data_IF_012991187347
#
_entry.id   IF_012991187347
#
_cell.length_a   1.000
_cell.length_b   1.000
_cell.length_c   1.000
_cell.angle_alpha   90.00
_cell.angle_beta   90.00
_cell.angle_gamma   90.00
#
_symmetry.space_group_name_H-M   'P 1'
#
loop_
_entity.id
_entity.type
_entity.pdbx_description
1 polymer ?
#
# COMPACT_ATOMS: atom_id res chain seq x y z
N UNK A 1 -10.93 -55.17 54.70
CA UNK A 1 -10.45 -55.86 53.92
C UNK A 1 -8.78 -55.27 54.12
N UNK A 2 -8.05 -56.33 54.30
CA UNK A 2 -6.31 -55.89 54.73
C UNK A 2 -5.62 -56.58 53.72
N UNK A 3 -4.49 -55.29 53.43
CA UNK A 3 -3.54 -55.54 51.90
C UNK A 3 -3.93 -55.35 50.93
N UNK A 4 -5.14 -54.96 50.77
CA UNK A 4 -5.93 -54.37 49.64
C UNK A 4 -4.87 -53.07 49.20
N UNK A 5 -4.56 -53.23 48.01
CA UNK A 5 -3.65 -52.13 47.52
C UNK A 5 -4.22 -52.04 45.43
N UNK A 6 -4.16 -50.88 45.11
CA UNK A 6 -4.15 -50.69 43.79
C UNK A 6 -3.17 -49.67 43.35
N UNK A 7 -2.01 -49.49 43.82
CA UNK A 7 -0.93 -48.26 43.62
C UNK A 7 -0.16 -48.79 43.02
N UNK A 8 0.06 -50.48 42.53
CA UNK A 8 0.86 -51.00 41.63
C UNK A 8 0.71 -51.78 41.05
N UNK A 9 0.30 -51.94 39.39
CA UNK A 9 0.61 -53.15 38.67
C UNK A 9 1.26 -54.55 39.49
N UNK A 10 0.00 -55.61 39.28
CA UNK A 10 0.58 -57.27 39.29
C UNK A 10 -0.36 -57.87 39.86
N UNK A 11 -0.13 -59.34 39.98
CA UNK A 11 -0.88 -60.21 40.90
C UNK A 11 -0.52 -59.93 42.36
N UNK A 12 -1.72 -59.68 43.03
CA UNK A 12 -1.45 -59.36 44.63
C UNK A 12 -2.73 -60.33 45.55
N UNK A 13 -2.02 -60.50 46.76
CA UNK A 13 -3.46 -61.20 47.57
C UNK A 13 -3.86 -60.09 48.34
N UNK A 14 -4.58 -60.48 48.85
CA UNK A 14 -5.76 -59.43 49.51
C UNK A 14 -6.51 -60.29 50.66
N UNK A 15 -6.85 -59.81 51.89
CA UNK A 15 -7.41 -60.59 52.91
C UNK A 15 -8.50 -60.19 53.61
N UNK A 16 -9.99 -60.87 53.50
CA UNK A 16 -11.20 -60.87 53.97
C UNK A 16 -10.88 -61.30 55.16
N UNK A 17 -11.07 -60.63 56.59
CA UNK A 17 -11.55 -61.15 57.73
C UNK A 17 -13.00 -60.48 58.39
N UNK A 18 -13.49 -61.67 58.88
CA UNK A 18 -15.14 -61.54 59.17
C UNK A 18 -14.92 -62.07 60.86
N UNK A 19 -15.13 -61.83 61.78
CA UNK A 19 -15.12 -62.78 63.43
C UNK A 19 -13.55 -63.66 63.47
N UNK A 20 -13.95 -64.56 63.76
CA UNK A 20 -12.74 -65.93 63.63
C UNK A 20 -12.36 -66.31 62.31
N UNK A 21 -13.01 -66.08 60.91
CA UNK A 21 -12.89 -66.21 59.75
C UNK A 21 -12.44 -65.29 58.82
N UNK A 22 -11.05 -66.15 58.13
CA UNK A 22 -10.35 -65.23 56.90
C UNK A 22 -10.10 -65.99 55.66
N UNK A 23 -10.52 -65.27 55.22
CA UNK A 23 -9.60 -65.88 53.24
C UNK A 23 -9.06 -64.79 52.87
N UNK A 24 -7.93 -65.59 52.34
CA UNK A 24 -7.16 -65.37 51.57
C UNK A 24 -7.40 -64.84 50.14
N UNK A 25 -7.54 -64.08 48.81
CA UNK A 25 -7.87 -63.98 47.94
C UNK A 25 -6.88 -63.19 47.00
N UNK A 26 -6.69 -63.45 45.34
CA UNK A 26 -5.89 -63.06 44.27
C UNK A 26 -6.90 -62.04 43.55
N UNK A 27 -5.88 -60.90 42.92
CA UNK A 27 -6.59 -60.35 42.27
C UNK A 27 -5.32 -59.31 41.85
N UNK A 28 -5.59 -58.90 40.51
CA UNK A 28 -4.27 -58.29 39.52
C UNK A 28 -4.88 -57.06 39.24
N UNK A 29 -3.76 -56.09 39.91
CA UNK A 29 -3.82 -54.29 39.51
C UNK A 29 -3.14 -54.43 37.81
N UNK A 30 -3.83 -53.61 36.98
CA UNK A 30 -3.39 -53.55 35.44
C UNK A 30 -3.85 -51.97 35.41
N UNK A 31 -2.98 -51.30 34.07
CA UNK A 31 -3.36 -50.24 33.94
C UNK A 31 -4.74 -50.56 32.73
N UNK A 32 -5.73 -49.89 33.02
CA UNK A 32 -6.53 -50.18 32.24
C UNK A 32 -5.99 -49.62 30.22
N UNK A 33 -6.61 -50.66 29.68
CA UNK A 33 -6.68 -50.03 28.39
C UNK A 33 -7.36 -49.44 27.47
N UNK A 34 -6.71 -48.67 26.93
CA UNK A 34 -7.90 -47.86 25.87
C UNK A 34 -9.25 -48.62 25.29
N UNK A 35 -10.56 -48.68 25.61
CA UNK A 35 -11.06 -49.11 24.42
C UNK A 35 -11.79 -48.44 23.11
N UNK A 36 -11.94 -47.36 23.17
CA UNK A 36 -11.98 -46.48 22.52
C UNK A 36 -11.76 -45.15 22.33
N UNK A 37 -11.57 -44.22 20.68
CA UNK A 37 -11.64 -43.18 20.70
C UNK A 37 -12.08 -42.54 19.46
N UNK A 38 -12.38 -41.07 19.96
CA UNK A 38 -13.38 -40.48 19.52
C UNK A 38 -12.46 -39.39 19.24
N UNK A 39 -12.85 -38.78 18.13
CA UNK A 39 -12.71 -37.28 17.38
C UNK A 39 -13.38 -35.90 18.04
N UNK A 40 -12.83 -34.95 18.65
CA UNK A 40 -13.67 -33.77 19.19
C UNK A 40 -13.25 -32.83 17.63
N UNK A 41 -14.42 -33.16 16.85
CA UNK A 41 -14.43 -32.05 15.39
C UNK A 41 -14.34 -30.39 15.74
N UNK A 42 -14.50 -30.11 16.93
CA UNK A 42 -14.93 -28.53 17.07
C UNK A 42 -12.99 -27.90 17.29
N UNK A 43 -12.75 -29.01 17.71
CA UNK A 43 -11.31 -28.71 18.42
C UNK A 43 -10.48 -28.88 17.71
N UNK A 44 -10.58 -29.97 16.22
CA UNK A 44 -9.48 -30.78 15.54
C UNK A 44 -9.73 -29.70 13.88
N UNK A 45 -8.70 -29.57 13.35
CA UNK A 45 -8.55 -29.03 11.79
C UNK A 45 -9.13 -29.83 11.43
N UNK A 46 -10.30 -29.34 10.45
CA UNK A 46 -11.03 -29.77 9.52
C UNK A 46 -10.46 -29.87 8.13
N UNK A 47 -9.56 -28.87 8.17
CA UNK A 47 -8.57 -28.07 6.27
C UNK A 47 -7.60 -27.93 6.75
N UNK A 48 -6.97 -28.15 5.22
CA UNK A 48 -5.22 -28.62 5.55
C UNK A 48 -4.83 -27.72 3.77
N UNK A 49 -3.64 -26.98 3.83
CA UNK A 49 -3.23 -26.78 2.01
C UNK A 49 -2.70 -28.12 1.65
N UNK A 50 -2.35 -28.31 0.62
CA UNK A 50 -1.57 -28.96 0.04
C UNK A 50 -0.22 -28.60 0.28
N UNK A 51 0.50 -29.99 0.47
CA UNK A 51 1.91 -30.34 1.52
C UNK A 51 2.30 -29.48 2.63
N UNK A 52 1.33 -29.06 3.30
CA UNK A 52 0.95 -28.28 4.58
C UNK A 52 1.40 -29.56 5.53
N UNK A 53 2.18 -29.90 6.85
CA UNK A 53 2.66 -30.48 7.96
C UNK A 53 1.27 -31.18 9.05
N UNK A 54 1.39 -31.47 9.21
CA UNK A 54 -0.22 -32.09 10.30
C UNK A 54 0.18 -30.88 11.41
N UNK A 55 -1.06 -31.18 11.79
CA UNK A 55 -1.33 -29.61 13.18
C UNK A 55 -1.57 -30.33 14.54
N UNK A 56 -2.96 -31.03 14.23
CA UNK A 56 -3.10 -31.40 15.98
C UNK A 56 -4.09 -32.26 15.59
N UNK A 57 -4.64 -33.07 16.39
CA UNK A 57 -5.74 -33.91 16.12
C UNK A 57 -6.37 -33.77 17.72
N UNK A 58 -7.55 -33.08 18.02
CA UNK A 58 -8.48 -33.68 20.05
C UNK A 58 -9.35 -34.94 20.03
N UNK A 59 -9.17 -35.87 20.74
CA UNK A 59 -9.40 -37.08 20.78
C UNK A 59 -9.74 -37.07 22.28
N UNK A 60 -11.12 -37.81 22.88
CA UNK A 60 -11.81 -38.26 23.51
C UNK A 60 -11.56 -40.10 23.39
N UNK A 61 -10.69 -40.68 24.37
CA UNK A 61 -10.44 -41.84 24.65
C UNK A 61 -11.11 -42.23 25.94
N UNK A 62 -11.74 -43.51 26.12
CA UNK A 62 -12.56 -44.39 26.80
C UNK A 62 -11.73 -45.35 27.12
N UNK A 63 -11.64 -45.68 28.45
CA UNK A 63 -10.65 -47.12 29.21
C UNK A 63 -11.55 -48.25 29.65
N UNK A 64 -11.21 -49.21 29.40
CA UNK A 64 -12.17 -50.51 30.57
C UNK A 64 -12.74 -49.96 31.87
N UNK A 65 -12.29 -49.48 32.84
CA UNK A 65 -12.66 -48.83 33.69
C UNK A 65 -13.55 -47.71 33.78
N UNK A 66 -14.24 -47.39 32.26
CA UNK A 66 -15.21 -46.08 31.98
C UNK A 66 -14.49 -44.98 32.50
N UNK A 67 -13.84 -44.37 32.74
CA UNK A 67 -12.90 -43.53 32.61
C UNK A 67 -12.95 -42.73 31.46
N UNK A 68 -13.15 -41.61 31.17
CA UNK A 68 -12.59 -40.65 29.31
C UNK A 68 -11.82 -39.52 29.78
N UNK A 69 -10.65 -39.83 29.02
CA UNK A 69 -9.61 -38.67 28.84
C UNK A 69 -9.81 -37.74 27.70
N UNK A 70 -9.26 -36.54 27.66
CA UNK A 70 -9.22 -35.55 26.74
C UNK A 70 -7.69 -35.85 26.09
N UNK A 71 -7.44 -35.66 24.83
CA UNK A 71 -5.85 -35.63 24.87
C UNK A 71 -5.86 -34.91 23.51
N UNK A 72 -4.76 -34.23 23.33
CA UNK A 72 -4.48 -33.55 22.04
C UNK A 72 -2.75 -34.34 21.61
N UNK A 73 -3.39 -34.44 20.23
CA UNK A 73 -2.40 -35.34 19.79
C UNK A 73 -1.62 -34.40 18.77
N UNK A 74 -0.02 -34.38 18.44
CA UNK A 74 0.43 -33.26 18.00
C UNK A 74 1.83 -34.22 16.89
N UNK A 75 2.00 -35.62 17.65
CA UNK A 75 2.85 -36.39 17.26
C UNK A 75 3.15 -37.40 16.26
N UNK A 76 3.26 -36.84 14.72
CA UNK A 76 3.29 -36.92 13.49
C UNK A 76 3.27 -38.75 13.51
N UNK A 77 3.92 -39.18 14.46
CA UNK A 77 4.23 -40.79 14.74
C UNK A 77 2.90 -41.51 14.81
N UNK A 78 1.95 -40.38 15.62
CA UNK A 78 0.73 -41.11 15.76
C UNK A 78 -0.56 -40.98 14.86
N UNK A 79 0.01 -40.71 13.42
CA UNK A 79 -1.36 -40.40 12.38
C UNK A 79 -0.42 -40.93 11.35
N UNK A 80 -1.60 -40.61 10.57
CA UNK A 80 -1.27 -41.32 9.43
C UNK A 80 -2.44 -40.31 8.05
N UNK A 81 -1.27 -39.78 7.53
CA UNK A 81 -1.94 -38.52 6.47
C UNK A 81 -1.53 -38.35 5.07
N UNK A 82 -1.45 -37.97 3.84
CA UNK A 82 -1.50 -37.02 2.83
C UNK A 82 -2.36 -36.03 2.40
N UNK A 83 -1.31 -35.05 2.33
CA UNK A 83 -1.80 -33.94 2.49
C UNK A 83 -1.06 -33.09 0.84
N UNK A 84 -1.03 -34.38 0.41
CA UNK A 84 0.16 -33.96 -1.21
C UNK A 84 -0.96 -33.71 -2.18
N UNK A 85 -2.10 -33.56 -2.35
CA UNK A 85 -2.99 -33.07 -3.26
C UNK A 85 -4.60 -32.80 -2.37
N UNK A 86 -4.74 -31.84 -3.70
CA UNK A 86 -5.95 -31.07 -3.16
C UNK A 86 -7.25 -32.34 -3.14
N UNK A 87 -8.15 -31.90 -2.50
CA UNK A 87 -9.65 -32.70 -2.16
C UNK A 87 -10.27 -33.05 -0.73
N UNK A 88 -10.57 -34.25 -1.14
CA UNK A 88 -10.69 -35.16 0.90
C UNK A 88 -9.71 -35.86 0.73
N UNK A 89 -9.36 -35.39 1.84
CA UNK A 89 -8.01 -36.53 3.09
C UNK A 89 -8.52 -37.27 4.11
N UNK A 90 -8.20 -38.60 4.23
CA UNK A 90 -8.53 -39.19 5.95
C UNK A 90 -7.34 -38.84 6.23
N UNK A 91 -6.94 -38.17 7.82
CA UNK A 91 -6.25 -38.64 8.85
C UNK A 91 -6.76 -39.60 9.70
N UNK A 92 -5.80 -41.08 9.55
CA UNK A 92 -5.63 -41.64 10.77
C UNK A 92 -4.81 -41.70 12.32
N UNK A 93 -5.36 -41.74 13.28
CA UNK A 93 -5.08 -41.22 14.53
C UNK A 93 -5.12 -42.79 15.19
N UNK A 94 -3.71 -43.41 15.96
CA UNK A 94 -3.67 -44.12 16.21
C UNK A 94 -3.39 -43.87 17.85
N UNK A 95 -4.23 -44.36 19.25
CA UNK A 95 -3.97 -44.32 20.54
C UNK A 95 -3.88 -45.21 21.33
N UNK A 96 -2.60 -45.74 22.32
CA UNK A 96 -2.63 -46.65 23.01
C UNK A 96 -3.37 -48.33 21.93
N UNK A 97 -3.17 -48.28 20.62
CA UNK A 97 -3.52 -49.58 19.90
C UNK A 97 -4.63 -49.37 19.12
N UNK A 98 -5.87 -48.32 19.50
CA UNK A 98 -7.00 -47.86 19.23
C UNK A 98 -7.20 -47.34 18.33
N UNK A 99 -7.76 -47.18 17.25
CA UNK A 99 -7.46 -46.46 15.87
C UNK A 99 -8.66 -45.91 15.60
N UNK A 100 -9.16 -44.81 14.71
CA UNK A 100 -9.56 -43.81 14.53
C UNK A 100 -9.67 -43.19 13.09
N UNK A 101 -10.70 -42.44 12.09
CA UNK A 101 -10.20 -41.76 11.38
C UNK A 101 -11.50 -40.30 11.64
N UNK A 102 -11.06 -39.63 10.70
CA UNK A 102 -11.97 -38.30 10.16
C UNK A 102 -11.43 -37.48 8.80
N UNK A 103 -12.17 -37.34 8.19
CA UNK A 103 -11.88 -36.82 6.68
C UNK A 103 -11.35 -35.15 6.72
N UNK A 104 -10.16 -34.83 6.00
CA UNK A 104 -10.12 -33.62 5.92
C UNK A 104 -10.37 -32.59 4.78
N UNK A 105 -10.13 -31.61 4.16
CA UNK A 105 -10.53 -31.30 2.67
C UNK A 105 -9.09 -30.52 3.08
N UNK A 106 -8.38 -30.87 1.58
CA UNK A 106 -7.22 -29.97 1.25
C UNK A 106 -7.26 -29.06 -0.01
N UNK A 107 -6.89 -27.64 0.18
CA UNK A 107 -7.07 -26.92 -0.45
C UNK A 107 -5.61 -26.68 -1.46
N UNK A 108 -5.58 -26.00 -2.58
CA UNK A 108 -4.50 -24.84 -2.37
C UNK A 108 -4.97 -23.63 -2.49
N UNK A 109 -4.19 -23.14 -1.27
CA UNK A 109 -4.05 -22.06 -0.99
C UNK A 109 -3.43 -21.00 -1.92
N UNK A 110 -3.95 -19.72 -2.10
CA UNK A 110 -2.62 -19.08 -2.91
C UNK A 110 -1.93 -17.95 -1.79
N UNK A 111 -0.31 -18.61 -2.01
CA UNK A 111 0.67 -17.91 -1.13
C UNK A 111 0.85 -16.52 -1.39
N UNK A 112 0.67 -16.23 -2.93
CA UNK A 112 0.92 -14.90 -3.61
C UNK A 112 0.38 -14.38 -4.78
N UNK A 113 0.19 -13.49 -5.22
CA UNK A 113 -0.30 -13.33 -6.72
C UNK A 113 0.37 -11.93 -6.76
N UNK A 114 0.60 -11.88 -7.95
CA UNK A 114 1.50 -10.56 -9.14
C UNK A 114 1.09 -9.86 -10.11
N UNK A 115 0.54 -8.85 -10.44
CA UNK A 115 0.23 -8.15 -11.51
C UNK A 115 0.92 -6.96 -11.83
N UNK A 116 1.57 -6.84 -12.98
CA UNK A 116 1.88 -5.70 -13.56
C UNK A 116 0.88 -4.39 -13.33
N UNK A 117 1.85 -2.97 -13.49
CA UNK A 117 1.62 -2.01 -13.16
C UNK A 117 0.74 -1.62 -14.66
N UNK A 118 -0.46 -1.33 -14.94
CA UNK A 118 -1.38 -0.54 -15.71
C UNK A 118 -1.32 0.82 -16.33
N UNK A 119 -0.63 1.55 -17.49
CA UNK A 119 -0.73 2.57 -17.90
C UNK A 119 -1.70 2.58 -18.65
N UNK A 120 -2.51 3.71 -18.42
CA UNK A 120 -3.62 3.71 -19.45
C UNK A 120 -4.17 5.51 -19.95
N UNK A 121 -5.10 5.66 -20.80
CA UNK A 121 -5.74 6.99 -20.99
C UNK A 121 -6.59 7.42 -19.97
N UNK A 122 -6.98 8.95 -19.69
CA UNK A 122 -7.96 9.05 -19.22
C UNK A 122 -9.14 9.20 -20.34
N UNK A 123 -10.49 8.42 -19.62
CA UNK A 123 -11.14 7.94 -20.12
C UNK A 123 -11.29 6.64 -20.69
N UNK A 124 -9.80 6.22 -20.65
CA UNK A 124 -10.15 4.37 -21.27
C UNK A 124 -10.98 3.18 -20.57
N UNK A 125 -11.28 2.50 -21.31
CA UNK A 125 -12.33 1.32 -20.97
C UNK A 125 -10.83 0.36 -20.19
N UNK A 126 -11.10 -0.92 -19.10
CA UNK A 126 -10.29 -1.60 -19.26
C UNK A 126 -10.42 -2.98 -20.14
N UNK A 127 -8.99 -2.69 -20.21
CA UNK A 127 -8.58 -3.41 -21.65
C UNK A 127 -8.13 -5.17 -21.43
N UNK A 128 -7.86 -5.30 -19.93
CA UNK A 128 -7.37 -6.49 -19.19
C UNK A 128 -6.04 -6.61 -18.62
N UNK A 129 -6.09 -7.23 -18.06
CA UNK A 129 -4.44 -7.97 -17.09
C UNK A 129 -4.39 -9.25 -16.96
N UNK A 130 -2.87 -9.30 -16.95
CA UNK A 130 -2.73 -10.70 -16.32
C UNK A 130 -1.96 -10.83 -14.68
N UNK A 131 -2.67 -11.30 -14.36
CA UNK A 131 -2.52 -11.91 -12.92
C UNK A 131 -1.63 -13.06 -12.88
N UNK A 132 -0.30 -13.49 -12.05
CA UNK A 132 -0.42 -14.46 -11.87
C UNK A 132 0.16 -15.43 -10.50
N UNK A 133 -1.28 -16.02 -10.14
CA UNK A 133 -0.85 -16.37 -8.52
C UNK A 133 -0.48 -17.41 -8.46
N UNK A 134 0.51 -18.23 -7.03
CA UNK A 134 1.13 -19.16 -6.77
C UNK A 134 0.57 -19.63 -5.62
N UNK A 135 0.75 -20.97 -5.78
CA UNK A 135 -0.05 -21.75 -4.76
C UNK A 135 0.71 -22.30 -4.04
N UNK A 136 0.22 -22.86 -2.30
CA UNK A 136 1.39 -23.22 -1.18
C UNK A 136 2.25 -24.52 -2.24
N UNK A 137 1.86 -25.17 -3.06
CA UNK A 137 2.04 -26.55 -3.58
C UNK A 137 3.92 -25.96 -4.73
N UNK A 138 3.68 -25.04 -4.81
CA UNK A 138 4.95 -24.40 -5.54
C UNK A 138 4.11 -24.10 -7.12
N UNK A 139 3.04 -24.46 -7.80
CA UNK A 139 2.55 -24.42 -8.87
C UNK A 139 2.26 -23.05 -8.96
N UNK A 140 1.80 -22.82 -10.43
CA UNK A 140 1.40 -21.09 -10.36
C UNK A 140 0.18 -20.94 -11.49
N UNK A 141 -0.57 -19.96 -11.74
CA UNK A 141 -1.55 -19.95 -12.75
C UNK A 141 -1.65 -18.33 -13.46
N UNK A 142 -1.82 -18.63 -14.71
CA UNK A 142 -1.75 -17.15 -15.06
C UNK A 142 -3.43 -16.80 -15.40
N UNK A 143 -3.94 -15.42 -15.06
CA UNK A 143 -5.14 -15.56 -14.97
C UNK A 143 -5.45 -14.22 -15.69
N UNK A 144 -6.12 -14.32 -16.74
CA UNK A 144 -6.73 -12.90 -17.05
C UNK A 144 -8.34 -11.97 -16.09
N UNK A 145 -7.04 -10.86 -16.21
CA UNK A 145 -8.19 -9.93 -14.99
C UNK A 145 -9.10 -9.61 -15.76
N UNK A 146 -10.65 -9.47 -15.28
CA UNK A 146 -11.75 -9.17 -15.73
C UNK A 146 -12.11 -7.77 -14.80
N UNK A 147 -13.19 -7.17 -15.27
CA UNK A 147 -13.71 -5.54 -14.10
C UNK A 147 -14.20 -5.74 -12.98
N UNK A 148 -14.93 -7.24 -12.82
CA UNK A 148 -15.37 -7.81 -11.85
C UNK A 148 -14.46 -8.07 -10.96
N UNK A 149 -13.23 -8.49 -10.91
CA UNK A 149 -11.84 -8.73 -10.41
C UNK A 149 -11.57 -7.77 -9.19
N UNK A 150 -11.71 -5.90 -9.99
CA UNK A 150 -11.57 -5.16 -9.51
C UNK A 150 -12.31 -4.27 -8.91
N UNK A 151 -11.49 -3.31 -7.46
CA UNK A 151 -12.42 -3.02 -7.21
C UNK A 151 -11.48 -1.40 -6.89
N UNK A 152 -12.30 -0.41 -6.99
CA UNK A 152 -11.69 0.82 -6.78
C UNK A 152 -10.85 1.69 -8.79
N UNK A 153 -11.42 0.66 -9.47
CA UNK A 153 -11.11 0.54 -10.86
C UNK A 153 -11.85 1.88 -11.69
N UNK A 154 -11.07 3.23 -11.92
CA UNK A 154 -11.34 3.97 -12.87
C UNK A 154 -10.45 5.13 -13.68
N UNK A 155 -10.76 5.51 -14.69
CA UNK A 155 -9.72 5.67 -15.32
C UNK A 155 -10.39 7.64 -15.52
N UNK A 156 -11.35 8.43 -14.96
CA UNK A 156 -12.22 9.19 -15.07
C UNK A 156 -11.39 10.52 -15.34
N UNK A 157 -10.08 10.83 -14.21
CA UNK A 157 -8.80 11.73 -14.13
C UNK A 157 -7.98 11.07 -13.99
N UNK A 158 -6.86 11.92 -14.55
CA UNK A 158 -5.49 11.52 -14.53
C UNK A 158 -4.99 11.78 -12.83
N UNK A 159 -3.96 10.42 -12.60
CA UNK A 159 -3.11 10.19 -11.60
C UNK A 159 -3.05 8.75 -11.10
N UNK A 160 -2.04 8.50 -10.11
CA UNK A 160 -1.77 7.57 -9.39
C UNK A 160 -3.20 6.63 -9.18
N UNK A 161 -3.51 5.48 -9.07
CA UNK A 161 -4.42 4.76 -8.30
C UNK A 161 -3.92 3.29 -8.23
N UNK A 162 -4.53 3.10 -6.77
CA UNK A 162 -4.30 1.68 -6.49
C UNK A 162 -5.80 0.98 -6.54
N UNK A 163 -5.99 -0.13 -7.08
CA UNK A 163 -7.06 -0.88 -8.01
C UNK A 163 -6.92 -2.22 -6.83
N UNK A 164 -7.74 -2.77 -6.32
CA UNK A 164 -7.63 -4.18 -5.77
C UNK A 164 -8.20 -5.08 -6.51
N UNK A 165 -7.26 -6.28 -6.33
CA UNK A 165 -8.01 -7.26 -7.53
C UNK A 165 -8.00 -8.31 -6.86
N UNK A 166 -9.03 -9.04 -7.20
CA UNK A 166 -9.45 -10.03 -6.25
C UNK A 166 -9.90 -11.61 -6.85
N UNK A 167 -8.92 -12.28 -6.02
CA UNK A 167 -9.19 -13.58 -6.79
C UNK A 167 -9.38 -14.55 -5.87
N UNK A 168 -9.82 -15.91 -6.46
CA UNK A 168 -10.31 -16.84 -5.51
C UNK A 168 -9.91 -16.50 -4.01
N UNK A 169 -10.73 -15.87 -3.05
CA UNK A 169 -10.60 -15.47 -1.95
C UNK A 169 -9.95 -14.69 -1.33
N UNK A 170 -8.43 -14.23 -2.30
CA UNK A 170 -7.24 -13.44 -2.48
C UNK A 170 -7.06 -12.49 -3.07
N UNK A 171 -6.09 -11.41 -2.34
CA UNK A 171 -6.33 -10.22 -2.87
C UNK A 171 -4.83 -9.37 -3.24
N UNK A 172 -4.83 -8.66 -4.25
CA UNK A 172 -3.23 -8.07 -4.56
C UNK A 172 -3.84 -6.62 -4.99
N UNK A 173 -2.91 -5.71 -4.68
CA UNK A 173 -2.76 -4.25 -5.35
C UNK A 173 -2.81 -4.46 -6.66
N UNK A 174 -3.15 -3.51 -8.11
CA UNK A 174 -2.58 -3.11 -9.13
C UNK A 174 -2.36 -1.51 -8.78
N UNK A 175 -1.38 -1.39 -9.28
CA UNK A 175 -1.01 0.02 -9.35
C UNK A 175 -1.76 0.64 -10.78
N UNK A 176 -2.50 1.72 -11.14
CA UNK A 176 -3.09 1.96 -12.04
C UNK A 176 -2.67 3.27 -12.16
N UNK A 177 -2.23 3.87 -13.47
CA UNK A 177 -1.40 5.41 -14.15
C UNK A 177 -2.46 5.38 -14.98
N UNK A 178 -3.19 6.37 -14.54
CA UNK A 178 -4.36 6.96 -15.75
C UNK A 178 -3.37 8.42 -16.18
N UNK A 179 -3.46 8.35 -17.66
CA UNK A 179 -1.83 8.96 -18.49
C UNK A 179 -2.92 10.17 -19.38
N UNK A 180 -2.63 11.28 -19.19
CA UNK A 180 -2.97 12.31 -20.22
C UNK A 180 -2.47 12.02 -21.43
N UNK A 181 -2.87 12.53 -22.74
CA UNK A 181 -2.11 12.36 -24.29
C UNK A 181 -1.85 14.22 -24.29
N UNK A 182 -0.45 14.49 -24.60
CA UNK A 182 0.28 15.38 -25.02
C UNK A 182 0.65 15.85 -25.86
N UNK A 183 -0.15 16.49 -27.03
CA UNK A 183 0.22 16.57 -28.12
C UNK A 183 1.55 17.72 -28.14
N UNK A 184 2.31 17.68 -29.48
CA UNK A 184 3.05 19.08 -29.58
C UNK A 184 2.10 20.39 -29.31
N UNK A 185 2.79 21.37 -28.54
CA UNK A 185 2.71 22.72 -28.75
C UNK A 185 3.27 23.07 -27.15
N UNK A 186 1.89 24.15 -26.67
CA UNK A 186 2.13 24.89 -25.49
C UNK A 186 1.16 24.39 -24.28
N UNK A 187 1.63 23.44 -23.26
CA UNK A 187 0.06 23.39 -22.21
C UNK A 187 0.78 24.41 -20.80
N UNK A 188 -0.36 24.84 -20.71
CA UNK A 188 -0.30 26.27 -19.95
C UNK A 188 -0.77 25.37 -18.29
N UNK A 189 -0.07 25.37 -17.29
CA UNK A 189 -0.38 24.66 -16.25
C UNK A 189 -0.49 26.02 -15.13
N UNK A 190 -1.76 26.36 -14.55
CA UNK A 190 -1.93 27.56 -13.52
C UNK A 190 -1.38 27.10 -12.37
N UNK A 191 -1.01 27.67 -11.48
CA UNK A 191 -0.27 27.35 -10.23
C UNK A 191 -1.05 27.04 -9.32
N UNK A 192 -2.64 27.35 -9.25
CA UNK A 192 -3.29 26.90 -7.93
C UNK A 192 -3.91 25.23 -8.69
N UNK A 193 -3.81 24.80 -9.91
CA UNK A 193 -4.22 23.83 -10.57
C UNK A 193 -3.99 22.33 -9.76
N UNK A 194 -4.58 21.95 -8.63
CA UNK A 194 -4.47 20.65 -7.73
C UNK A 194 -4.46 19.66 -8.61
N UNK A 195 -5.12 19.18 -9.50
CA UNK A 195 -4.30 18.32 -10.64
C UNK A 195 -3.25 17.88 -11.38
N UNK A 196 -2.18 19.05 -11.32
CA UNK A 196 -0.67 19.20 -11.65
C UNK A 196 -0.22 19.92 -10.61
N UNK A 197 -0.61 20.20 -9.81
CA UNK A 197 0.13 21.63 -8.82
C UNK A 197 0.14 20.66 -7.22
N UNK A 198 1.07 19.69 -6.94
CA UNK A 198 0.79 19.62 -5.66
C UNK A 198 1.95 20.49 -4.50
N UNK A 199 1.40 21.41 -4.02
CA UNK A 199 2.14 22.07 -2.81
C UNK A 199 1.93 21.72 -1.44
N UNK A 200 1.30 20.63 -0.95
CA UNK A 200 0.84 20.23 0.07
C UNK A 200 1.76 20.12 1.18
N UNK A 201 2.46 19.79 1.11
CA UNK A 201 3.82 19.89 2.01
C UNK A 201 4.58 21.39 2.41
N UNK A 202 4.25 22.17 0.93
CA UNK A 202 4.94 23.56 1.13
C UNK A 202 4.61 24.61 2.33
N UNK A 203 5.48 25.05 2.59
CA UNK A 203 4.91 25.74 4.49
C UNK A 203 4.93 27.16 3.85
N UNK A 204 4.10 27.72 4.76
CA UNK A 204 3.38 29.04 4.83
C UNK A 204 4.43 30.28 5.23
N UNK A 205 4.70 30.91 5.11
CA UNK A 205 5.32 32.57 5.92
C UNK A 205 4.99 32.82 6.85
N UNK A 206 5.72 33.50 8.11
CA UNK A 206 4.72 33.76 8.70
C UNK A 206 3.97 34.98 9.15
N UNK A 207 2.55 34.46 9.10
CA UNK A 207 1.85 35.08 9.57
C UNK A 207 0.63 35.06 7.77
N UNK A 208 1.18 34.28 7.09
CA UNK A 208 0.28 34.42 6.02
C UNK A 208 -0.58 32.53 6.47
N UNK A 209 -1.92 33.21 6.10
CA UNK A 209 -3.25 32.02 5.74
C UNK A 209 -3.23 30.98 4.82
N UNK A 210 -2.71 31.62 3.06
CA UNK A 210 -3.31 30.42 2.24
C UNK A 210 -1.75 30.45 0.96
N UNK A 211 -1.74 29.73 0.67
CA UNK A 211 -0.40 29.74 -0.54
C UNK A 211 -0.65 30.33 -1.64
N UNK A 212 -1.93 30.58 -1.86
CA UNK A 212 -2.24 31.52 -3.21
C UNK A 212 -3.21 32.33 -3.09
N UNK A 213 -2.61 33.44 -3.96
CA UNK A 213 -4.10 34.99 -3.23
C UNK A 213 -4.32 34.99 -5.14
N UNK A 214 -5.84 35.11 -4.91
CA UNK A 214 -6.56 35.74 -5.94
C UNK A 214 -6.09 37.10 -6.31
N UNK A 215 -5.78 37.16 -7.69
CA UNK A 215 -5.38 38.60 -8.33
C UNK A 215 -5.89 39.50 -9.14
N UNK A 216 -7.31 39.04 -9.02
CA UNK A 216 -8.36 39.48 -9.68
C UNK A 216 -9.79 40.17 -9.47
N UNK A 217 -9.49 40.45 -7.89
CA UNK A 217 -10.31 41.15 -7.20
C UNK A 217 -9.97 41.58 -5.88
N UNK A 218 -10.58 43.18 -6.15
CA UNK A 218 -10.43 43.58 -5.07
C UNK A 218 -11.90 44.22 -3.51
N UNK A 219 -11.72 44.46 -2.50
CA UNK A 219 -12.31 44.25 -1.56
C UNK A 219 -12.81 45.45 -0.95
N UNK A 220 -11.84 46.41 -1.67
CA UNK A 220 -12.85 48.16 -1.43
C UNK A 220 -13.09 49.08 -2.05
N UNK A 221 -13.06 48.55 -3.24
CA UNK A 221 -13.28 48.89 -4.88
C UNK A 221 -13.42 48.27 -6.16
N UNK A 222 -13.58 46.89 -5.87
CA UNK A 222 -13.64 46.14 -7.17
C UNK A 222 -12.78 45.47 -8.52
N UNK A 223 -11.66 46.11 -8.12
CA UNK A 223 -10.65 45.68 -9.26
C UNK A 223 -9.11 45.96 -8.43
N UNK A 224 -8.31 44.88 -8.31
CA UNK A 224 -7.05 43.93 -8.83
C UNK A 224 -6.75 43.80 -9.52
N UNK A 225 -6.26 43.59 -11.07
CA UNK A 225 -5.84 42.87 -11.48
C UNK A 225 -4.49 43.68 -11.78
N UNK A 226 -3.59 42.46 -11.03
CA UNK A 226 -2.48 43.03 -10.74
C UNK A 226 -1.52 42.54 -11.83
N UNK A 227 -2.19 41.52 -13.08
CA UNK A 227 -1.90 41.22 -14.40
C UNK A 227 -1.78 39.95 -14.54
N UNK A 228 -1.91 39.14 -13.47
CA UNK A 228 -2.10 37.52 -12.84
C UNK A 228 -3.64 37.04 -13.40
N UNK A 229 -3.58 35.87 -13.86
CA UNK A 229 -4.72 35.55 -14.41
C UNK A 229 -5.47 34.01 -13.51
N UNK A 230 -6.13 34.69 -12.44
CA UNK A 230 -6.76 34.15 -11.38
C UNK A 230 -6.09 34.18 -10.04
N UNK A 231 -4.88 33.57 -9.81
CA UNK A 231 -4.22 32.90 -8.78
C UNK A 231 -2.84 33.63 -9.14
N UNK A 232 -2.17 33.46 -7.90
CA UNK A 232 -0.73 33.82 -8.22
C UNK A 232 -0.12 33.22 -6.64
N UNK A 233 0.90 32.44 -6.86
CA UNK A 233 1.62 32.11 -4.86
C UNK A 233 1.86 33.06 -4.91
N UNK A 234 1.69 33.32 -3.43
CA UNK A 234 2.62 35.06 -2.64
C UNK A 234 3.02 34.81 -1.36
N UNK A 235 2.99 33.42 -1.12
CA UNK A 235 3.29 33.40 0.92
C UNK A 235 3.95 31.85 0.72
N UNK A 236 4.53 31.62 -0.16
CA UNK A 236 5.58 30.48 -0.11
C UNK A 236 6.88 30.29 -0.06
N UNK A 237 7.72 31.45 -0.08
CA UNK A 237 9.08 31.86 -0.20
C UNK A 237 10.17 31.29 1.16
N UNK A 238 9.75 30.39 1.60
CA UNK A 238 10.48 29.35 2.03
C UNK A 238 11.75 28.33 1.97
N UNK A 239 12.13 28.45 2.72
CA UNK A 239 13.53 28.02 2.08
C UNK A 239 13.06 26.34 2.36
N UNK A 240 13.66 25.48 1.31
CA UNK A 240 13.27 24.51 0.71
C UNK A 240 11.71 23.54 0.64
N UNK A 241 10.93 25.29 0.64
CA UNK A 241 9.46 24.06 -0.06
C UNK A 241 9.85 23.88 -1.54
N UNK A 242 8.78 23.28 -2.18
CA UNK A 242 8.66 22.79 -2.68
C UNK A 242 7.32 22.82 -3.95
N UNK A 243 7.32 23.48 -5.40
CA UNK A 243 6.60 23.25 -5.86
C UNK A 243 6.24 21.59 -7.00
N UNK A 244 5.25 21.14 -6.87
CA UNK A 244 5.30 19.39 -7.40
C UNK A 244 4.52 19.86 -8.39
N UNK A 245 5.09 19.55 -10.46
CA UNK A 245 4.29 19.60 -11.03
C UNK A 245 3.87 17.85 -11.50
N UNK A 246 3.11 17.11 -11.19
CA UNK A 246 2.52 15.86 -11.55
C UNK A 246 2.44 15.69 -12.78
N UNK A 247 2.79 14.83 -13.71
CA UNK A 247 2.91 14.78 -15.03
C UNK A 247 2.24 13.28 -15.59
N UNK A 248 1.27 12.81 -15.53
CA UNK A 248 1.28 11.87 -16.30
C UNK A 248 1.07 11.12 -17.99
N UNK A 249 2.26 10.66 -18.01
CA UNK A 249 2.12 10.86 -19.70
C UNK A 249 1.83 9.45 -19.96
N UNK A 250 1.11 9.17 -20.99
CA UNK A 250 0.59 8.30 -21.99
C UNK A 250 2.02 7.69 -22.67
N UNK A 251 2.94 8.32 -23.42
CA UNK A 251 3.58 8.17 -24.18
C UNK A 251 4.95 9.02 -23.99
N UNK A 252 6.24 8.61 -23.93
CA UNK A 252 7.37 9.49 -23.61
C UNK A 252 7.67 10.30 -24.90
N UNK A 253 7.98 11.88 -24.21
CA UNK A 253 8.11 12.92 -25.04
C UNK A 253 8.97 13.79 -24.49
N UNK A 254 8.86 15.03 -25.01
CA UNK A 254 10.45 16.05 -24.82
C UNK A 254 9.63 17.08 -24.43
N UNK A 255 10.14 18.09 -24.00
CA UNK A 255 9.67 19.64 -23.48
C UNK A 255 10.41 20.21 -22.95
N UNK A 256 9.79 21.47 -22.57
CA UNK A 256 10.56 22.75 -21.63
C UNK A 256 9.70 23.10 -21.10
N UNK A 257 10.35 23.26 -19.97
CA UNK A 257 9.27 24.37 -19.41
C UNK A 257 9.80 25.92 -18.85
N UNK A 258 8.89 26.28 -18.90
CA UNK A 258 8.24 27.84 -18.99
C UNK A 258 7.45 28.58 -17.81
N UNK A 259 7.56 29.53 -17.32
CA UNK A 259 6.51 29.65 -16.55
C UNK A 259 6.55 31.76 -16.79
N UNK A 260 5.28 31.79 -16.12
CA UNK A 260 5.35 33.44 -16.16
C UNK A 260 5.17 33.54 -14.17
N UNK A 261 6.14 34.89 -14.32
CA UNK A 261 6.54 35.11 -12.80
C UNK A 261 6.59 36.34 -12.45
N UNK A 262 6.53 36.96 -11.16
CA UNK A 262 7.09 38.47 -11.46
C UNK A 262 7.78 38.36 -9.83
N UNK A 263 8.86 38.99 -9.96
CA UNK A 263 9.74 39.30 -8.79
C UNK A 263 9.58 40.19 -7.85
N UNK A 264 9.24 38.78 -6.20
CA UNK A 264 9.31 39.74 -4.92
C UNK A 264 9.98 40.20 -4.19
N UNK A 265 11.19 39.97 -5.00
CA UNK A 265 12.76 40.65 -4.24
C UNK A 265 12.80 42.34 -3.93
N UNK A 266 13.13 42.58 -2.53
CA UNK A 266 13.21 44.18 -2.85
C UNK A 266 11.75 44.76 -2.86
N UNK A 267 10.66 44.24 -2.55
CA UNK A 267 9.67 44.81 -2.65
C UNK A 267 9.35 45.35 -4.26
N UNK A 268 9.34 44.45 -5.04
CA UNK A 268 8.98 44.02 -6.44
C UNK A 268 10.42 44.86 -7.14
N UNK A 269 11.27 45.84 -6.35
CA UNK A 269 12.65 47.09 -7.30
C UNK A 269 13.44 46.15 -7.86
N UNK A 270 13.72 44.88 -7.61
CA UNK A 270 15.17 44.05 -7.78
C UNK A 270 14.87 42.97 -8.96
N UNK A 271 15.42 42.77 -9.78
CA UNK A 271 15.29 41.66 -10.78
C UNK A 271 15.64 40.31 -9.98
N UNK A 272 15.35 39.03 -10.47
CA UNK A 272 15.68 37.68 -9.98
C UNK A 272 16.28 36.58 -10.53
N UNK A 273 17.74 36.09 -10.71
CA UNK A 273 17.89 35.19 -11.49
C UNK A 273 17.34 33.92 -10.77
N UNK A 274 16.78 32.84 -11.65
CA UNK A 274 15.61 32.13 -11.38
C UNK A 274 16.99 30.98 -10.65
N UNK A 275 18.19 30.88 -11.71
CA UNK A 275 18.72 29.76 -10.83
C UNK A 275 19.23 29.93 -8.93
N UNK A 276 19.27 31.35 -8.58
CA UNK A 276 19.38 31.72 -7.03
C UNK A 276 18.31 31.46 -6.23
N UNK A 277 17.08 31.24 -6.83
CA UNK A 277 16.06 31.07 -6.02
C UNK A 277 15.15 30.01 -5.91
N UNK A 278 15.65 29.25 -7.06
CA UNK A 278 15.09 27.43 -7.15
C UNK A 278 16.15 26.48 -8.24
N UNK A 279 16.22 25.35 -7.41
CA UNK A 279 16.39 24.18 -8.13
C UNK A 279 15.48 23.63 -8.69
N UNK A 280 15.53 22.78 -9.85
CA UNK A 280 14.49 21.59 -10.63
C UNK A 280 15.26 20.54 -10.41
N UNK A 281 14.38 19.75 -9.86
CA UNK A 281 14.46 17.96 -10.13
C UNK A 281 13.49 17.15 -10.86
N UNK A 282 14.33 16.72 -11.95
CA UNK A 282 12.84 15.73 -12.78
C UNK A 282 12.80 13.52 -12.50
N UNK A 283 11.43 13.57 -11.84
CA UNK A 283 12.09 12.52 -11.19
C UNK A 283 12.56 11.98 -10.25
N UNK A 284 13.28 13.14 -9.10
CA UNK A 284 14.25 12.89 -7.88
C UNK A 284 15.41 12.97 -8.61
N UNK A 285 15.88 13.46 -9.86
CA UNK A 285 17.37 13.66 -10.83
C UNK A 285 17.42 14.90 -11.01
N UNK A 286 18.20 15.32 -10.14
CA UNK A 286 18.68 17.18 -10.49
C UNK A 286 18.60 17.38 -12.13
N UNK A 287 18.44 17.93 -12.33
CA UNK A 287 18.56 19.08 -13.52
C UNK A 287 19.53 19.96 -14.18
N UNK A 288 19.86 20.30 -14.75
CA UNK A 288 20.82 21.77 -15.80
C UNK A 288 19.48 22.80 -14.35
N UNK A 289 20.69 23.78 -13.69
CA UNK A 289 20.86 24.75 -12.77
C UNK A 289 19.04 25.53 -14.47
N UNK A 290 18.43 26.21 -13.53
CA UNK A 290 17.02 26.83 -14.34
C UNK A 290 17.97 28.20 -14.73
N UNK A 291 17.38 28.83 -15.50
CA UNK A 291 17.71 29.80 -16.33
C UNK A 291 16.88 30.88 -16.69
N UNK A 292 17.57 32.28 -17.00
CA UNK A 292 16.48 33.36 -17.05
C UNK A 292 16.54 34.17 -15.33
N UNK A 293 15.98 35.51 -16.18
CA UNK A 293 15.77 36.61 -15.13
C UNK A 293 14.35 37.37 -15.10
N UNK A 294 13.47 36.85 -14.14
CA UNK A 294 12.52 37.48 -13.62
C UNK A 294 12.79 38.99 -12.97
N UNK A 295 12.21 39.82 -13.81
CA UNK A 295 12.18 41.83 -13.96
C UNK A 295 11.53 41.63 -12.85
N UNK A 296 12.03 43.13 -12.07
CA UNK A 296 11.48 43.49 -10.91
C UNK A 296 10.43 43.95 -11.89
N UNK A 297 9.35 43.55 -10.66
CA UNK A 297 7.81 44.02 -11.17
C UNK A 297 7.37 45.27 -10.58
N UNK A 298 7.95 46.34 -10.04
CA UNK A 298 7.59 47.77 -9.49
C UNK A 298 8.69 48.73 -10.24
N UNK A 299 8.82 49.95 -10.85
CA UNK A 299 9.73 51.07 -10.31
C UNK A 299 9.69 51.47 -8.97
N UNK A 300 8.64 51.47 -8.16
CA UNK A 300 8.23 52.07 -6.75
C UNK A 300 8.05 51.25 -5.60
N UNK A 301 8.64 51.28 -4.29
CA UNK A 301 8.29 50.57 -3.47
C UNK A 301 6.16 50.49 -3.32
N UNK A 302 5.96 49.34 -3.52
CA UNK A 302 4.32 49.35 -3.73
C UNK A 302 4.04 48.03 -3.48
N UNK A 303 2.66 47.53 -3.28
CA UNK A 303 2.11 46.85 -2.12
C UNK A 303 2.22 45.44 -3.61
N UNK A 304 2.30 44.42 -3.39
CA UNK A 304 3.18 43.11 -4.26
C UNK A 304 1.35 42.95 -5.10
N UNK A 305 0.76 43.34 -4.58
CA UNK A 305 -0.55 43.25 -5.26
C UNK A 305 -0.72 44.28 -6.26
N UNK A 306 -0.52 45.15 -6.51
CA UNK A 306 -0.18 46.62 -7.17
C UNK A 306 0.69 46.61 -8.03
N UNK A 307 2.05 45.15 -8.27
CA UNK A 307 2.80 44.83 -9.07
C UNK A 307 2.16 44.75 -10.65
N UNK A 308 2.42 45.33 -11.53
CA UNK A 308 2.24 44.92 -12.82
C UNK A 308 2.70 44.18 -14.00
N UNK A 309 4.08 44.04 -13.53
CA UNK A 309 5.03 44.11 -14.43
C UNK A 309 5.44 42.07 -14.17
N UNK A 310 4.76 41.44 -15.53
CA UNK A 310 5.08 39.86 -15.39
C UNK A 310 6.22 39.61 -16.36
N UNK A 311 7.06 38.78 -15.86
CA UNK A 311 7.87 38.74 -16.93
C UNK A 311 7.46 36.92 -17.17
N UNK A 312 7.50 36.36 -18.92
CA UNK A 312 6.96 35.78 -19.33
C UNK A 312 8.73 34.97 -19.47
N UNK A 313 9.24 33.49 -19.50
CA UNK A 313 10.00 32.65 -19.53
C UNK A 313 9.72 31.47 -20.41
N UNK A 314 10.10 31.70 -21.41
CA UNK A 314 9.48 30.66 -22.40
C UNK A 314 10.19 29.18 -21.93
N UNK A 315 11.24 29.28 -21.76
CA UNK A 315 12.66 28.04 -21.54
C UNK A 315 13.42 28.50 -20.22
N UNK A 316 13.11 27.52 -19.33
CA UNK A 316 13.88 27.69 -17.61
C UNK A 316 14.33 26.95 -17.32
N UNK A 317 14.59 25.56 -17.82
CA UNK A 317 14.97 24.53 -17.75
C UNK A 317 15.62 23.78 -18.64
N UNK A 318 16.06 24.57 -20.30
CA UNK A 318 16.33 23.40 -21.46
C UNK A 318 15.59 22.35 -21.56
N UNK A 319 15.90 21.71 -23.05
CA UNK A 319 15.31 20.51 -22.86
C UNK A 319 15.36 19.07 -22.33
N UNK A 320 14.02 18.25 -21.41
CA UNK A 320 13.84 17.45 -20.35
C UNK A 320 13.20 16.17 -21.60
N UNK A 321 13.02 15.68 -21.29
CA UNK A 321 12.35 14.25 -21.31
C UNK A 321 11.34 13.37 -20.35
N UNK A 322 9.88 13.34 -20.65
CA UNK A 322 9.17 12.97 -19.36
C UNK A 322 8.87 11.21 -20.33
N UNK A 323 9.04 10.22 -19.25
CA UNK A 323 8.98 8.78 -19.48
C UNK A 323 7.28 8.68 -19.63
N UNK A 324 6.68 7.81 -20.27
CA UNK A 324 5.80 6.76 -20.20
C UNK A 324 5.42 6.80 -18.48
N UNK A 325 3.92 7.37 -17.96
CA UNK A 325 3.64 6.78 -16.99
C UNK A 325 3.98 8.06 -15.72
N UNK A 326 3.80 7.76 -14.57
CA UNK A 326 3.98 9.10 -13.53
C UNK A 326 5.50 9.65 -13.90
N UNK A 327 5.07 11.13 -14.03
CA UNK A 327 6.78 12.12 -14.14
C UNK A 327 6.55 12.96 -13.04
N UNK A 328 7.66 13.74 -12.33
CA UNK A 328 7.33 14.80 -10.92
C UNK A 328 8.46 15.84 -11.18
N UNK A 329 7.99 16.91 -11.60
CA UNK A 329 8.83 18.16 -11.75
C UNK A 329 8.83 19.08 -10.36
N UNK A 330 9.51 18.77 -9.84
CA UNK A 330 9.82 19.39 -8.23
C UNK A 330 10.84 20.70 -8.77
N UNK A 331 10.51 22.00 -8.23
CA UNK A 331 10.93 23.27 -8.19
C UNK A 331 11.37 23.26 -6.56
N UNK A 332 12.58 23.56 -6.15
CA UNK A 332 13.11 23.39 -4.81
C UNK A 332 13.63 24.95 -4.57
N UNK A 333 13.15 25.45 -2.80
CA UNK A 333 13.36 26.80 -3.07
C UNK A 333 15.01 26.45 -2.50
N UNK A 334 15.72 27.49 -2.64
CA UNK A 334 17.61 27.51 -2.29
C UNK A 334 17.47 28.68 -1.04
N UNK A 335 16.60 29.47 -0.91
CA UNK A 335 16.71 30.60 -0.03
C UNK A 335 15.23 31.23 0.72
N UNK A 336 15.92 30.82 2.24
CA UNK A 336 14.38 31.67 2.88
C UNK A 336 14.01 33.09 2.71
N UNK A 337 12.85 33.87 3.21
CA UNK A 337 12.75 35.29 2.44
C UNK A 337 13.40 35.82 2.86
N UNK A 338 14.76 36.39 2.07
CA UNK A 338 15.99 37.11 2.42
C UNK A 338 15.10 38.78 1.66
N UNK A 339 14.84 39.56 2.43
CA UNK A 339 14.67 40.87 2.04
C UNK A 339 15.28 41.15 0.17
N UNK A 340 16.59 40.92 0.08
CA UNK A 340 17.77 40.69 -1.01
C UNK A 340 17.28 39.73 -2.16
N UNK A 341 16.92 38.54 -1.95
CA UNK A 341 16.15 37.27 -2.88
C UNK A 341 15.36 36.79 -2.71
N UNK A 342 14.15 36.66 -3.15
CA UNK A 342 13.07 36.10 -2.87
C UNK A 342 12.12 35.31 -4.30
N UNK A 343 11.68 34.45 -3.63
CA UNK A 343 11.02 33.57 -4.63
C UNK A 343 9.90 35.05 -5.76
N UNK A 344 9.92 34.22 -6.95
CA UNK A 344 9.11 35.29 -7.92
C UNK A 344 7.67 34.71 -7.39
N UNK A 345 7.05 35.96 -6.98
CA UNK A 345 5.73 34.93 -7.48
C UNK A 345 5.20 34.63 -8.88
N UNK A 346 4.46 33.30 -8.56
CA UNK A 346 4.66 32.01 -9.83
C UNK A 346 3.20 32.84 -10.52
N UNK A 347 2.25 32.94 -11.76
CA UNK A 347 1.16 32.67 -12.21
C UNK A 347 0.68 31.23 -12.45
N UNK A 348 1.73 31.04 -13.58
CA UNK A 348 1.52 29.77 -14.29
C UNK A 348 3.39 28.88 -14.88
N UNK A 349 3.00 27.69 -14.93
CA UNK A 349 3.69 27.13 -15.89
C UNK A 349 3.15 26.86 -16.91
N UNK A 350 4.86 26.69 -17.97
CA UNK A 350 4.00 25.77 -19.54
C UNK A 350 5.06 24.76 -19.63
N UNK A 351 4.33 23.87 -20.56
CA UNK A 351 4.92 22.98 -20.99
C UNK A 351 4.97 22.88 -22.28
N UNK A 352 6.39 23.61 -22.94
CA UNK A 352 6.42 23.11 -24.59
C UNK A 352 6.72 21.61 -25.08
N UNK A 353 5.81 21.18 -25.61
CA UNK A 353 6.07 19.80 -26.01
C UNK A 353 6.64 19.83 -27.77
N UNK A 354 7.52 19.16 -27.96
CA UNK A 354 7.96 18.79 -28.99
C UNK A 354 7.65 17.19 -30.00
#
# INVERSE_FOLDING_TARGET
>A
LANFSTAENGTRTAKIEKFSLSVDFEYTVRTPKATKVEIVKDETPVTYSVGAAFEKVVVMVTYEDGVTLKAEITDENSVEYDFSSAGKAIVKVKVEGVETSYEVTVIKAIVSMSIEDIICKVGDEFSGAELTAVYGDGTSEKVQVTLDMLEGFSTEKAGVKTVKVNYAGATCDLKLVVANVFEAGVIKIQAEDEEFVDMSGAALQSGATTKFENTTKDLKNNEYSNGAEGYSTSSISVKDNKIVINVYAYSEFKFKLGMRAQSGSNKGLNDQDLSKCLTLALNGSASTPLSGTVKKASSTSTAWKDMTVWTYLEDVSGELTLKKGENKIVLTFTEATAATIRLPNIDYFTLTVY
#
